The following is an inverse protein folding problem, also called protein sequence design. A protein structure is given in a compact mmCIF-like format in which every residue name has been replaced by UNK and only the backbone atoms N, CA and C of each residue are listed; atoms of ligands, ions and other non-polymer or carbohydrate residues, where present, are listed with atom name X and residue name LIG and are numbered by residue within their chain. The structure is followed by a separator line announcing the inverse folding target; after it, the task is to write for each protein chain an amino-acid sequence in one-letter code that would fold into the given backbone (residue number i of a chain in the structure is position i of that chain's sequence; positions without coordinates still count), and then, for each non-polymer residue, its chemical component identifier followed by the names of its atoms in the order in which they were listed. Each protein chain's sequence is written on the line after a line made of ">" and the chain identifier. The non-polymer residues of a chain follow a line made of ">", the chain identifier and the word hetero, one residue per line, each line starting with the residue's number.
data_IF_282515222683
#
_entry.id   IF_282515222683
#
_cell.length_a   1.000
_cell.length_b   1.000
_cell.length_c   1.000
_cell.angle_alpha   90.00
_cell.angle_beta   90.00
_cell.angle_gamma   90.00
#
_symmetry.space_group_name_H-M   'P 1'
#
loop_
_entity.id
_entity.type
_entity.pdbx_description
1 polymer ?
#
# COMPACT_ATOMS: atom_id res chain seq x y z
N UNK A 1 44.07 39.63 -8.65
CA UNK A 1 44.99 38.30 -8.03
C UNK A 1 44.81 37.59 -9.04
N UNK A 2 45.43 36.69 -9.89
CA UNK A 2 45.23 35.51 -10.69
C UNK A 2 46.10 34.53 -10.56
N UNK A 3 45.29 33.30 -10.73
CA UNK A 3 45.77 32.11 -10.19
C UNK A 3 45.00 31.28 -11.20
N UNK A 4 45.10 30.01 -11.97
CA UNK A 4 44.50 29.10 -12.19
C UNK A 4 45.64 28.84 -13.36
N UNK A 5 45.46 27.50 -14.04
CA UNK A 5 44.71 26.62 -13.79
C UNK A 5 45.49 24.99 -12.84
N UNK A 6 45.52 23.65 -12.73
CA UNK A 6 45.35 22.63 -14.64
C UNK A 6 45.15 21.46 -14.07
N UNK A 7 44.35 20.44 -15.01
CA UNK A 7 44.55 19.24 -15.68
C UNK A 7 44.82 18.03 -14.83
N UNK A 8 44.66 16.52 -14.49
CA UNK A 8 43.75 16.05 -15.66
C UNK A 8 43.68 14.65 -14.70
N UNK A 9 42.94 13.54 -15.41
CA UNK A 9 43.21 12.67 -16.96
C UNK A 9 42.26 11.53 -17.34
N UNK A 10 41.98 10.57 -17.24
CA UNK A 10 41.22 10.00 -17.78
C UNK A 10 40.90 8.27 -17.34
N UNK A 11 39.69 7.55 -18.12
CA UNK A 11 39.81 5.84 -18.04
C UNK A 11 38.34 5.66 -16.73
N UNK A 12 37.75 4.45 -17.40
CA UNK A 12 37.86 3.76 -18.23
C UNK A 12 35.92 3.07 -18.78
N UNK A 13 35.49 2.88 -19.57
CA UNK A 13 34.40 1.91 -19.96
C UNK A 13 34.71 0.41 -20.19
N UNK A 14 34.11 -0.49 -19.84
CA UNK A 14 33.50 -1.88 -19.88
C UNK A 14 32.21 -2.46 -20.24
N UNK A 15 32.16 -3.40 -21.25
CA UNK A 15 30.79 -3.55 -21.22
C UNK A 15 30.06 -4.89 -20.93
N UNK A 16 29.04 -5.28 -21.59
CA UNK A 16 28.00 -6.26 -21.00
C UNK A 16 28.27 -7.76 -21.32
N UNK A 17 28.18 -9.14 -20.60
CA UNK A 17 27.70 -10.50 -21.10
C UNK A 17 27.25 -11.61 -20.29
N UNK A 18 26.02 -11.96 -20.92
CA UNK A 18 25.29 -13.35 -20.02
C UNK A 18 24.21 -13.41 -19.42
N UNK A 19 23.60 -14.21 -20.61
CA UNK A 19 22.99 -15.09 -19.32
C UNK A 19 23.24 -16.29 -20.71
N UNK A 20 23.10 -17.98 -20.20
CA UNK A 20 23.49 -18.98 -20.98
C UNK A 20 23.46 -20.18 -19.72
N UNK A 21 22.19 -20.59 -20.00
CA UNK A 21 21.80 -21.92 -19.53
C UNK A 21 21.14 -23.07 -20.38
N UNK A 22 20.89 -23.64 -21.17
CA UNK A 22 19.96 -24.73 -21.90
C UNK A 22 19.68 -26.15 -21.28
N UNK A 23 18.76 -26.59 -20.86
CA UNK A 23 18.60 -28.07 -20.63
C UNK A 23 17.01 -28.42 -20.36
N UNK A 24 16.80 -28.90 -21.83
CA UNK A 24 15.37 -29.74 -21.80
C UNK A 24 15.03 -31.12 -20.84
N UNK A 25 14.25 -31.34 -20.75
CA UNK A 25 14.18 -32.99 -20.04
C UNK A 25 12.35 -33.57 -20.50
N UNK A 26 12.00 -33.90 -21.34
CA UNK A 26 10.18 -34.79 -21.57
C UNK A 26 10.46 -36.01 -20.85
N UNK A 27 9.42 -36.50 -20.76
CA UNK A 27 9.20 -37.66 -19.90
C UNK A 27 7.91 -37.84 -19.48
N UNK A 28 7.25 -38.29 -20.77
CA UNK A 28 5.09 -39.01 -20.81
C UNK A 28 5.62 -40.39 -20.55
N UNK A 29 4.55 -41.03 -19.47
CA UNK A 29 4.84 -42.06 -18.75
C UNK A 29 3.60 -42.98 -18.83
N UNK A 30 2.59 -43.09 -19.65
CA UNK A 30 1.16 -43.65 -19.66
C UNK A 30 1.41 -45.08 -19.69
N UNK A 31 0.48 -45.32 -18.60
CA UNK A 31 1.30 -47.23 -18.24
C UNK A 31 -0.32 -47.87 -17.31
N UNK A 32 -1.52 -48.01 -18.24
CA UNK A 32 -2.58 -48.88 -17.95
C UNK A 32 -2.16 -50.30 -18.18
N UNK A 33 -1.87 -51.20 -17.01
CA UNK A 33 -1.92 -52.50 -17.11
C UNK A 33 -3.09 -53.27 -16.39
N UNK A 34 -4.02 -53.21 -17.28
CA UNK A 34 -5.08 -54.00 -16.37
C UNK A 34 -5.44 -55.82 -16.37
N UNK A 35 -5.29 -56.17 -15.40
CA UNK A 35 -5.49 -57.66 -15.52
C UNK A 35 -6.46 -57.79 -14.40
N UNK A 36 -7.27 -58.84 -15.68
CA UNK A 36 -8.19 -59.18 -15.57
C UNK A 36 -7.88 -60.59 -14.17
N UNK A 37 -9.08 -60.47 -13.29
CA UNK A 37 -9.05 -62.34 -12.64
C UNK A 37 -10.68 -62.15 -12.60
N UNK A 38 -11.11 -63.85 -12.79
CA UNK A 38 -12.35 -64.23 -13.14
C UNK A 38 -12.76 -64.51 -12.38
N UNK A 39 -14.45 -64.38 -12.34
CA UNK A 39 -15.73 -64.52 -11.25
C UNK A 39 -15.59 -65.94 -11.20
N UNK A 40 -15.63 -65.47 -9.04
CA UNK A 40 -16.56 -67.11 -8.71
C UNK A 40 -17.80 -66.61 -8.09
N UNK A 41 -18.57 -67.82 -8.25
CA UNK A 41 -20.27 -68.02 -7.97
C UNK A 41 -20.24 -67.91 -6.63
N UNK A 42 -20.59 -66.70 -5.94
CA UNK A 42 -21.25 -66.87 -4.74
C UNK A 42 -21.73 -65.84 -3.86
N UNK A 43 -22.35 -64.22 -4.69
CA UNK A 43 -22.19 -63.06 -4.56
C UNK A 43 -23.72 -62.47 -3.84
N UNK A 44 -24.67 -63.21 -3.83
CA UNK A 44 -26.32 -62.87 -3.56
C UNK A 44 -26.37 -62.02 -2.46
N UNK A 45 -25.97 -62.46 -1.17
CA UNK A 45 -26.37 -61.85 0.08
C UNK A 45 -25.36 -60.22 0.41
N UNK A 46 -24.16 -60.21 -0.56
CA UNK A 46 -23.38 -59.18 -0.37
C UNK A 46 -23.70 -58.55 -1.37
N UNK A 47 -24.59 -58.36 -2.52
CA UNK A 47 -24.86 -57.00 -3.41
C UNK A 47 -26.14 -56.86 -2.51
N UNK A 48 -27.24 -57.04 -2.18
CA UNK A 48 -28.46 -56.51 -0.94
C UNK A 48 -27.47 -55.85 0.21
N UNK A 49 -26.53 -56.17 0.67
CA UNK A 49 -25.89 -54.97 1.67
C UNK A 49 -25.01 -53.63 0.88
N UNK A 50 -24.60 -53.84 -0.22
CA UNK A 50 -23.94 -53.00 -0.33
C UNK A 50 -25.02 -52.14 -1.54
N UNK A 51 -26.03 -52.46 -1.89
CA UNK A 51 -26.97 -51.47 -2.61
C UNK A 51 -27.88 -50.83 -1.37
N UNK A 52 -28.11 -51.26 0.07
CA UNK A 52 -29.07 -51.08 1.04
C UNK A 52 -27.69 -49.61 1.54
N UNK A 53 -26.24 -49.99 1.43
CA UNK A 53 -25.94 -48.91 1.96
C UNK A 53 -25.36 -47.82 1.35
N UNK A 54 -25.34 -47.86 -0.23
CA UNK A 54 -25.24 -46.80 -0.98
C UNK A 54 -26.53 -46.42 -1.24
N UNK A 55 -28.08 -46.63 -0.93
CA UNK A 55 -29.41 -45.90 -0.85
C UNK A 55 -28.99 -44.78 0.58
N UNK A 56 -28.11 -45.51 1.69
CA UNK A 56 -28.41 -44.62 3.18
C UNK A 56 -27.02 -43.59 2.56
N UNK A 57 -26.23 -43.89 1.95
CA UNK A 57 -24.94 -42.44 1.74
C UNK A 57 -25.37 -41.69 0.60
N UNK A 58 -26.64 -41.86 -0.18
CA UNK A 58 -27.17 -41.04 -1.38
C UNK A 58 -28.66 -40.21 -0.72
N UNK A 59 -29.16 -40.85 0.44
CA UNK A 59 -30.36 -40.53 1.52
C UNK A 59 -28.95 -39.48 2.28
N UNK A 60 -27.76 -39.56 3.04
CA UNK A 60 -27.32 -38.97 3.63
C UNK A 60 -27.02 -37.66 2.66
N UNK A 61 -26.27 -37.77 1.66
CA UNK A 61 -25.95 -36.80 0.46
C UNK A 61 -26.50 -36.16 0.15
N UNK A 62 -28.31 -36.49 -0.38
CA UNK A 62 -29.02 -35.28 -0.35
C UNK A 62 -29.64 -34.65 0.85
N UNK A 63 -29.89 -35.55 2.27
CA UNK A 63 -30.16 -34.51 3.09
C UNK A 63 -28.99 -33.12 3.16
N UNK A 64 -27.92 -33.51 2.90
CA UNK A 64 -26.55 -32.83 2.99
C UNK A 64 -27.25 -31.41 2.21
N UNK A 65 -27.03 -32.01 0.97
CA UNK A 65 -27.02 -31.02 -0.08
C UNK A 65 -28.23 -30.15 0.38
N UNK A 66 -29.58 -30.66 0.51
CA UNK A 66 -30.73 -29.69 0.73
C UNK A 66 -30.34 -28.88 2.48
N UNK A 67 -29.93 -29.38 3.19
CA UNK A 67 -29.63 -28.38 4.19
C UNK A 67 -28.58 -27.42 3.87
N UNK A 68 -27.53 -27.38 3.28
CA UNK A 68 -26.72 -26.28 2.36
C UNK A 68 -27.23 -25.63 1.72
N UNK A 69 -28.35 -25.86 0.72
CA UNK A 69 -28.93 -25.10 0.00
C UNK A 69 -30.24 -24.41 0.75
N UNK A 70 -30.21 -24.65 1.95
CA UNK A 70 -31.43 -24.04 3.00
C UNK A 70 -30.68 -23.19 3.91
N UNK A 71 -29.08 -22.73 3.48
CA UNK A 71 -28.85 -22.37 4.70
C UNK A 71 -28.89 -20.57 4.79
N UNK A 72 -29.21 -20.36 5.89
CA UNK A 72 -29.77 -18.55 6.20
C UNK A 72 -30.12 -17.92 4.98
N UNK A 73 -31.53 -17.46 4.13
CA UNK A 73 -32.03 -16.38 3.81
C UNK A 73 -31.98 -15.22 5.01
N UNK A 74 -31.10 -14.70 5.16
CA UNK A 74 -30.78 -13.86 6.17
C UNK A 74 -29.86 -12.77 5.78
N UNK A 75 -29.68 -12.44 4.34
CA UNK A 75 -28.44 -12.18 3.70
C UNK A 75 -28.13 -10.70 4.28
N UNK A 76 -26.84 -10.31 5.14
CA UNK A 76 -27.11 -8.57 6.09
C UNK A 76 -26.90 -7.80 4.57
N UNK A 77 -28.29 -7.04 4.70
CA UNK A 77 -28.05 -5.71 4.51
C UNK A 77 -27.09 -4.71 4.87
N UNK A 78 -25.81 -5.14 3.94
CA UNK A 78 -24.64 -4.07 4.08
C UNK A 78 -25.45 -2.67 4.13
N UNK A 79 -25.77 -2.29 5.25
CA UNK A 79 -25.73 -0.79 5.57
C UNK A 79 -24.73 0.09 4.93
N UNK A 80 -25.10 1.30 4.43
CA UNK A 80 -24.31 1.90 3.48
C UNK A 80 -23.38 2.78 4.31
N UNK A 81 -22.14 2.41 4.11
CA UNK A 81 -20.70 2.90 5.18
C UNK A 81 -21.23 4.01 5.32
N UNK A 82 -20.92 4.91 6.29
CA UNK A 82 -21.02 6.47 6.31
C UNK A 82 -19.70 6.70 5.69
N UNK A 83 -20.39 8.24 4.94
CA UNK A 83 -18.56 8.72 3.90
C UNK A 83 -17.61 9.13 5.10
N UNK A 84 -16.37 8.83 4.88
CA UNK A 84 -15.32 8.98 5.81
C UNK A 84 -15.38 10.84 6.51
N UNK A 85 -14.86 10.76 7.64
CA UNK A 85 -14.88 12.31 7.81
C UNK A 85 -14.16 13.33 6.90
N UNK A 86 -14.21 14.31 6.79
CA UNK A 86 -13.38 15.46 6.19
C UNK A 86 -12.29 15.19 6.26
N UNK A 87 -11.33 15.71 5.01
CA UNK A 87 -9.93 15.96 5.46
C UNK A 87 -9.57 16.91 6.60
N UNK A 88 -8.76 16.64 7.68
CA UNK A 88 -8.63 17.87 8.54
C UNK A 88 -7.47 18.11 8.70
N UNK A 89 -6.58 18.82 9.06
CA UNK A 89 -5.23 18.89 9.94
C UNK A 89 -5.63 19.82 11.48
N UNK A 90 -4.88 19.29 12.27
CA UNK A 90 -5.05 19.31 13.59
C UNK A 90 -4.76 20.72 13.92
N UNK A 91 -5.50 21.23 15.00
CA UNK A 91 -4.81 22.72 15.50
C UNK A 91 -3.60 22.63 16.15
N UNK A 92 -3.20 22.09 16.61
CA UNK A 92 -1.76 21.62 17.52
C UNK A 92 -1.22 19.94 17.12
N UNK A 93 -0.24 19.69 17.28
CA UNK A 93 0.46 18.71 17.18
C UNK A 93 1.97 18.81 17.89
N UNK A 94 2.21 18.08 19.01
CA UNK A 94 3.38 18.11 19.58
C UNK A 94 4.03 19.56 20.02
N UNK A 95 4.75 20.08 19.59
CA UNK A 95 5.25 21.39 20.10
C UNK A 95 4.60 22.27 18.93
N UNK A 96 3.82 22.14 17.33
CA UNK A 96 3.57 22.84 16.75
C UNK A 96 1.89 23.43 16.79
N UNK A 97 1.68 24.31 16.66
CA UNK A 97 0.18 25.41 16.67
C UNK A 97 -0.04 25.89 15.55
N UNK A 98 -1.14 25.39 14.62
CA UNK A 98 -1.50 26.83 13.66
C UNK A 98 -2.68 28.02 14.57
N UNK A 99 -2.32 28.75 13.76
CA UNK A 99 -3.54 30.30 14.10
C UNK A 99 -4.92 29.39 13.98
N UNK A 100 -5.95 29.23 14.57
CA UNK A 100 -7.78 28.38 14.56
C UNK A 100 -8.51 29.77 13.67
N UNK A 101 -7.62 30.57 13.35
CA UNK A 101 -8.47 31.48 12.53
C UNK A 101 -8.16 31.82 11.08
N UNK A 102 -6.54 31.36 10.86
CA UNK A 102 -6.30 31.15 9.79
C UNK A 102 -6.88 29.82 9.03
N UNK A 103 -7.18 30.63 7.92
CA UNK A 103 -7.86 29.70 6.47
C UNK A 103 -7.05 28.42 6.47
N UNK A 104 -7.35 27.17 6.48
CA UNK A 104 -7.39 26.06 5.75
C UNK A 104 -7.87 26.08 4.19
N UNK A 105 -7.17 26.30 3.09
CA UNK A 105 -7.24 26.23 1.74
C UNK A 105 -7.53 25.15 1.23
N UNK A 106 -8.69 24.20 0.71
CA UNK A 106 -8.70 22.82 0.17
C UNK A 106 -8.12 23.53 -1.19
N UNK A 107 -7.07 23.06 -1.52
CA UNK A 107 -6.47 23.09 -2.91
C UNK A 107 -6.88 21.84 -3.63
N UNK A 108 -7.18 21.67 -4.45
CA UNK A 108 -7.06 20.36 -5.34
C UNK A 108 -5.67 20.31 -6.56
N UNK A 109 -4.80 19.97 -6.15
CA UNK A 109 -3.51 19.59 -6.82
C UNK A 109 -3.87 18.58 -7.85
N UNK A 110 -5.05 17.92 -7.96
CA UNK A 110 -5.55 16.84 -8.62
C UNK A 110 -7.03 16.33 -8.45
N UNK A 111 -7.87 16.48 -9.34
CA UNK A 111 -9.44 16.60 -9.17
C UNK A 111 -9.69 15.33 -8.17
N UNK A 112 -8.53 14.51 -8.56
CA UNK A 112 -8.97 12.87 -7.81
C UNK A 112 -8.49 12.98 -6.31
N UNK A 113 -7.61 13.61 -5.53
CA UNK A 113 -7.16 13.69 -4.33
C UNK A 113 -7.52 15.28 -4.18
N UNK A 114 -8.46 14.98 -2.77
CA UNK A 114 -8.65 15.59 -1.56
C UNK A 114 -7.57 16.37 -1.06
N UNK A 115 -6.91 17.80 -1.04
CA UNK A 115 -6.34 18.08 -0.23
C UNK A 115 -6.68 19.15 0.33
N UNK A 116 -6.10 19.48 1.45
CA UNK A 116 -5.92 20.48 2.42
C UNK A 116 -4.46 20.80 3.14
N UNK A 117 -4.23 22.43 3.18
CA UNK A 117 -3.04 22.93 3.45
C UNK A 117 -3.24 23.63 4.98
N UNK A 118 -2.04 23.68 5.89
CA UNK A 118 -1.77 25.03 6.82
C UNK A 118 -0.27 24.95 7.13
N UNK A 119 -0.41 26.47 7.72
CA UNK A 119 1.11 26.56 7.94
C UNK A 119 1.09 26.33 10.05
N UNK A 120 2.16 25.49 10.40
CA UNK A 120 2.20 25.41 11.41
C UNK A 120 3.23 26.26 12.09
N UNK A 121 3.48 26.39 13.22
CA UNK A 121 4.57 27.59 13.67
C UNK A 121 4.75 26.55 15.07
N UNK A 122 6.43 26.85 15.50
CA UNK A 122 6.55 26.50 16.94
C UNK A 122 7.53 27.99 17.19
N UNK A 123 6.77 28.07 18.74
CA UNK A 123 7.18 28.85 19.78
C UNK A 123 6.99 30.21 18.92
N UNK A 124 5.69 30.33 18.18
CA UNK A 124 5.26 31.37 17.99
C UNK A 124 6.16 32.13 16.36
N UNK A 125 6.85 31.13 15.92
CA UNK A 125 7.37 30.85 14.78
C UNK A 125 7.10 30.09 13.19
N UNK A 126 6.25 30.43 12.47
CA UNK A 126 6.35 29.61 10.85
C UNK A 126 7.02 28.93 10.97
N UNK A 127 7.52 27.18 11.11
CA UNK A 127 8.51 26.55 10.55
C UNK A 127 7.86 25.43 9.61
N UNK A 128 6.79 25.40 9.70
CA UNK A 128 6.38 24.02 8.75
C UNK A 128 5.08 24.27 8.34
N UNK A 129 5.02 24.36 6.70
CA UNK A 129 3.54 23.83 5.78
C UNK A 129 3.19 22.46 5.62
N UNK A 130 2.34 22.05 6.02
CA UNK A 130 1.69 20.49 5.89
C UNK A 130 0.68 21.03 4.72
N UNK A 131 0.77 19.80 3.77
CA UNK A 131 -0.22 19.33 2.69
C UNK A 131 -0.55 17.91 3.20
N UNK A 132 -1.87 17.66 3.24
CA UNK A 132 -2.61 16.53 3.62
C UNK A 132 -3.02 16.24 2.68
N UNK A 133 -3.06 15.10 1.75
CA UNK A 133 -3.59 14.51 0.66
C UNK A 133 -4.52 13.12 1.00
N UNK A 134 -5.51 13.04 0.20
CA UNK A 134 -6.22 12.07 0.42
C UNK A 134 -7.30 11.65 -0.82
N UNK A 135 -7.57 10.10 -1.58
CA UNK A 135 -6.77 9.39 -1.17
C UNK A 135 -5.19 9.04 -1.85
N UNK A 136 -4.25 9.49 -0.76
CA UNK A 136 -2.42 8.90 -1.24
C UNK A 136 -2.07 7.66 -0.06
N UNK A 137 -1.57 7.01 -0.99
CA UNK A 137 -0.73 5.54 -0.20
C UNK A 137 0.56 5.57 -0.65
N UNK A 138 1.41 6.00 -1.74
CA UNK A 138 2.39 6.04 -2.33
C UNK A 138 3.04 7.56 -1.85
N UNK A 139 4.34 7.63 -0.75
CA UNK A 139 4.73 8.89 -0.24
C UNK A 139 5.76 8.96 -1.75
N UNK A 140 6.35 8.44 -2.69
CA UNK A 140 6.74 8.77 -3.75
C UNK A 140 5.60 9.91 -4.82
N UNK A 141 4.28 9.89 -4.74
CA UNK A 141 3.46 10.39 -5.29
C UNK A 141 3.43 11.97 -4.88
N UNK A 142 3.43 12.41 -3.57
CA UNK A 142 3.38 13.58 -3.12
C UNK A 142 4.69 14.23 -3.79
N UNK A 143 5.80 13.18 -3.85
CA UNK A 143 7.10 14.02 -3.65
C UNK A 143 7.31 14.51 -5.65
N UNK A 144 6.16 13.92 -6.37
CA UNK A 144 6.23 14.11 -7.68
C UNK A 144 5.64 15.24 -8.11
N UNK A 145 4.76 15.65 -7.51
CA UNK A 145 3.86 16.45 -7.21
C UNK A 145 4.58 17.94 -7.16
N UNK A 146 5.49 17.88 -6.25
CA UNK A 146 6.26 18.90 -5.92
C UNK A 146 7.46 18.59 -6.79
N UNK A 147 7.64 18.25 -7.26
CA UNK A 147 9.39 17.77 -8.28
C UNK A 147 10.46 18.05 -7.61
N UNK A 148 9.86 17.01 -6.45
CA UNK A 148 11.45 16.68 -5.16
C UNK A 148 12.63 16.44 -6.10
N UNK A 149 13.55 17.06 -5.69
CA UNK A 149 14.95 16.02 -6.32
C UNK A 149 15.51 15.43 -5.04
N UNK A 150 16.93 14.45 -4.83
CA UNK A 150 17.63 14.09 -4.24
C UNK A 150 16.64 13.45 -3.10
N UNK A 151 15.37 12.68 -3.83
CA UNK A 151 14.90 11.98 -2.61
C UNK A 151 15.38 10.67 -1.70
N UNK A 152 15.07 10.68 -0.94
CA UNK A 152 15.60 9.90 -0.02
C UNK A 152 14.65 8.97 1.03
N UNK A 153 14.80 7.50 1.98
CA UNK A 153 14.01 7.27 2.99
C UNK A 153 14.55 8.20 4.19
N UNK A 154 13.26 8.58 4.98
CA UNK A 154 14.16 9.61 6.40
C UNK A 154 13.20 8.90 7.51
N UNK A 155 13.29 7.95 7.79
CA UNK A 155 12.70 7.16 8.78
C UNK A 155 11.45 6.39 8.47
N UNK A 156 10.23 6.85 8.70
CA UNK A 156 9.38 5.98 8.26
C UNK A 156 8.73 6.78 6.78
N UNK A 157 9.51 7.38 6.47
CA UNK A 157 9.02 8.03 4.95
C UNK A 157 9.83 8.58 4.23
N UNK A 158 9.39 9.29 3.13
CA UNK A 158 10.55 9.96 1.72
C UNK A 158 10.56 11.51 2.24
N UNK A 159 11.86 12.01 1.95
CA UNK A 159 11.86 13.51 1.79
C UNK A 159 13.14 13.59 0.75
N UNK A 160 13.01 14.98 0.18
CA UNK A 160 13.35 15.27 -1.05
C UNK A 160 13.87 17.02 -0.52
N UNK A 161 13.74 17.51 -1.75
CA UNK A 161 14.27 19.22 -1.62
C UNK A 161 13.30 19.40 -3.01
N UNK A 162 12.34 20.41 -2.80
CA UNK A 162 11.73 20.88 -3.89
C UNK A 162 12.99 21.28 -4.94
N UNK A 163 12.44 21.40 -5.92
CA UNK A 163 13.19 21.83 -7.16
C UNK A 163 13.04 23.59 -7.56
N UNK A 164 11.77 24.22 -7.11
CA UNK A 164 11.23 25.27 -7.72
C UNK A 164 11.54 26.33 -6.48
N UNK A 165 11.14 25.61 -5.70
CA UNK A 165 11.30 26.75 -3.68
C UNK A 165 12.40 26.67 -3.25
N UNK A 166 13.35 25.29 -3.46
CA UNK A 166 14.70 24.66 -3.18
C UNK A 166 14.12 24.80 -1.14
N UNK A 167 12.97 24.44 -0.73
CA UNK A 167 12.83 24.03 0.62
C UNK A 167 12.66 22.48 0.32
N UNK A 168 13.63 21.57 1.78
CA UNK A 168 13.24 20.84 1.95
C UNK A 168 12.30 19.91 2.52
N UNK A 169 11.52 19.28 2.08
CA UNK A 169 10.21 18.60 2.08
C UNK A 169 10.24 16.98 1.83
N UNK A 170 9.02 16.61 3.08
CA UNK A 170 9.31 15.01 3.39
C UNK A 170 7.62 14.63 3.37
N UNK A 171 7.54 13.52 3.30
CA UNK A 171 6.51 12.97 3.31
C UNK A 171 6.20 11.76 4.19
N UNK A 172 5.07 11.51 4.85
CA UNK A 172 4.83 10.89 5.85
C UNK A 172 3.09 9.53 5.13
N UNK A 173 3.27 8.71 5.76
CA UNK A 173 1.81 8.13 5.05
C UNK A 173 0.81 7.12 6.09
N UNK A 174 -0.16 7.71 6.35
CA UNK A 174 -0.73 6.66 7.22
C UNK A 174 -2.18 6.19 6.59
N UNK A 175 -2.57 5.03 6.64
CA UNK A 175 -3.46 4.20 5.91
C UNK A 175 -3.96 4.75 4.31
N UNK A 176 -4.95 5.63 3.45
CA UNK A 176 -4.86 6.44 2.70
C UNK A 176 -4.51 8.02 2.32
N UNK A 177 -4.20 8.14 3.87
CA UNK A 177 -4.04 9.44 4.03
C UNK A 177 -2.71 9.91 4.00
N UNK A 178 -1.46 10.78 3.24
CA UNK A 178 -0.62 11.39 2.98
C UNK A 178 -0.06 12.70 3.86
N UNK A 179 0.76 13.24 4.26
CA UNK A 179 0.96 14.58 5.04
C UNK A 179 2.44 14.94 4.25
N UNK A 180 2.24 16.14 3.49
CA UNK A 180 3.64 16.50 2.75
C UNK A 180 3.90 17.77 3.59
N UNK A 181 5.04 17.66 4.43
CA UNK A 181 5.70 18.51 5.62
C UNK A 181 6.64 19.24 4.48
N UNK A 182 6.95 20.87 4.44
CA UNK A 182 8.09 21.65 4.02
C UNK A 182 8.58 22.65 5.18
N UNK A 183 9.86 21.90 4.94
CA UNK A 183 10.40 22.95 6.51
C UNK A 183 10.79 24.67 5.65
N UNK A 184 9.77 25.53 6.44
CA UNK A 184 10.23 26.61 5.78
C UNK A 184 11.05 27.60 7.38
N UNK A 185 11.82 26.75 8.30
CA UNK A 185 12.56 27.33 9.05
C UNK A 185 14.10 26.93 8.76
N UNK A 186 14.40 26.66 7.89
CA UNK A 186 15.25 25.71 7.76
C UNK A 186 16.22 24.83 8.90
N UNK A 187 15.20 23.65 8.98
CA UNK A 187 15.42 22.85 10.35
C UNK A 187 15.98 21.44 9.28
N UNK A 188 16.47 21.00 10.51
CA UNK A 188 16.93 19.66 9.95
C UNK A 188 16.04 18.60 9.38
N UNK A 189 16.69 18.13 8.16
CA UNK A 189 15.44 17.12 7.49
C UNK A 189 14.91 15.99 8.73
N UNK A 190 15.57 15.89 9.25
CA UNK A 190 14.72 14.78 10.92
C UNK A 190 14.02 15.40 11.32
N UNK A 191 14.23 16.50 11.36
CA UNK A 191 13.16 17.70 12.33
C UNK A 191 11.66 17.86 11.75
N UNK A 192 11.41 18.18 10.63
CA UNK A 192 10.89 17.91 9.22
C UNK A 192 10.28 17.10 9.63
N UNK A 193 10.56 15.86 9.60
CA UNK A 193 10.15 14.35 9.60
C UNK A 193 9.43 14.23 10.52
N UNK A 194 9.91 14.17 12.12
CA UNK A 194 9.56 14.43 13.05
C UNK A 194 8.17 14.79 13.29
N UNK A 195 8.10 16.84 12.61
CA UNK A 195 6.83 17.06 12.90
C UNK A 195 6.05 16.49 11.50
N UNK A 196 5.99 16.44 10.76
CA UNK A 196 5.08 15.75 9.93
C UNK A 196 4.42 14.61 10.43
N UNK A 197 5.33 13.41 10.80
CA UNK A 197 4.86 12.50 11.37
C UNK A 197 3.99 13.09 12.80
N UNK A 198 4.37 13.96 13.46
CA UNK A 198 3.91 15.00 14.30
C UNK A 198 1.97 15.02 14.40
N UNK A 199 1.80 15.74 13.18
CA UNK A 199 0.94 16.67 12.43
C UNK A 199 -0.06 15.38 12.12
N UNK A 200 0.49 13.93 11.22
CA UNK A 200 -0.28 13.03 11.07
C UNK A 200 -0.64 12.11 11.60
N UNK A 201 0.15 12.16 12.56
CA UNK A 201 -0.54 11.67 14.25
C UNK A 201 -1.39 11.82 14.91
N UNK A 202 -1.98 13.03 15.00
CA UNK A 202 -2.93 13.89 16.04
C UNK A 202 -4.52 13.99 14.43
N UNK A 203 -3.72 13.86 13.42
CA UNK A 203 -5.03 13.32 12.45
C UNK A 203 -6.01 12.61 12.65
N UNK A 204 -7.41 12.75 12.69
CA UNK A 204 -8.70 11.90 12.59
C UNK A 204 -8.50 11.51 11.30
N UNK A 205 -8.24 10.43 11.18
CA UNK A 205 -8.38 9.24 9.62
C UNK A 205 -9.10 7.87 9.87
#
# INVERSE_FOLDING_TARGET
>A
MTASPDHHEHGRPEEPLGPAVDGPGGGTGDGEEQQDRSPGPGAKPLIIGITALVLVLAAVLVAAFLTSRMGASGQPTDSPTPPPPPLALPLAAGELSRDPNATSDPDTIDTDIETVSATYQRNAVPSLVVIAGRPVSDPARMLELVQAEAVRPVQNGLCGRDAESGYDVCVAVRGNVSALGVGIAAQPITDIMDDTNSVLAAMEV
#
